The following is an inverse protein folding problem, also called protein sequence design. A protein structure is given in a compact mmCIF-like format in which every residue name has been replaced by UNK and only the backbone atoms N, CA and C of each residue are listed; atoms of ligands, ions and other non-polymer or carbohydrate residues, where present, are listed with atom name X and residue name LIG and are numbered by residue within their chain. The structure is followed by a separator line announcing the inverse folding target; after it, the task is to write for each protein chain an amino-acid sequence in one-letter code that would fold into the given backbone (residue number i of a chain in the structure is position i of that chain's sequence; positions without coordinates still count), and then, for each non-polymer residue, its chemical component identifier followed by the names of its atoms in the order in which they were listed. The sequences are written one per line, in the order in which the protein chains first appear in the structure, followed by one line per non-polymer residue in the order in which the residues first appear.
data_IF_412161409270
#
_entry.id   IF_412161409270
#
_cell.length_a   1.000
_cell.length_b   1.000
_cell.length_c   1.000
_cell.angle_alpha   90.00
_cell.angle_beta   90.00
_cell.angle_gamma   90.00
#
_symmetry.space_group_name_H-M   'P 1'
#
loop_
_entity.id
_entity.type
_entity.pdbx_description
1 polymer ?
#
# COMPACT_ATOMS: atom_id res chain seq x y z
N UNK A 1 9.05 -11.32 5.18
CA UNK A 1 9.90 -10.71 5.15
C UNK A 1 9.50 -10.34 3.49
N UNK A 2 9.13 -9.34 2.80
CA UNK A 2 9.69 -8.91 1.62
C UNK A 2 10.63 -8.18 1.02
N UNK A 3 11.13 -8.92 0.10
CA UNK A 3 12.77 -8.36 -0.97
C UNK A 3 12.34 -7.97 -1.67
N UNK A 4 13.42 -7.07 -2.00
CA UNK A 4 13.11 -6.33 -3.55
C UNK A 4 14.04 -7.01 -4.24
N UNK A 5 13.83 -7.77 -5.31
CA UNK A 5 15.10 -8.51 -6.33
C UNK A 5 15.65 -7.65 -7.26
N UNK A 6 16.75 -7.27 -7.52
CA UNK A 6 17.46 -6.29 -8.94
C UNK A 6 16.67 -6.81 -10.09
N UNK A 7 15.96 -7.85 -10.64
CA UNK A 7 15.49 -8.43 -11.65
C UNK A 7 13.94 -7.83 -11.94
N UNK A 8 13.39 -6.85 -10.33
CA UNK A 8 12.20 -6.58 -10.86
C UNK A 8 10.92 -7.14 -10.51
N UNK A 9 11.26 -8.43 -9.58
CA UNK A 9 10.43 -9.20 -8.46
C UNK A 9 10.81 -8.64 -6.82
N UNK A 10 9.62 -9.07 -6.17
CA UNK A 10 9.64 -9.70 -5.33
C UNK A 10 9.75 -11.00 -4.35
N UNK A 11 10.60 -10.86 -3.63
CA UNK A 11 10.37 -12.22 -2.61
C UNK A 11 10.23 -12.19 -1.22
N UNK A 12 8.50 -13.07 -1.07
CA UNK A 12 7.85 -12.67 0.22
C UNK A 12 8.33 -14.18 0.81
N UNK A 13 8.70 -13.83 1.51
CA UNK A 13 9.10 -15.20 2.48
C UNK A 13 7.60 -15.75 3.36
N UNK A 14 7.55 -17.50 2.51
CA UNK A 14 6.88 -18.15 3.33
C UNK A 14 6.28 -17.93 4.52
N UNK A 15 5.50 -17.86 5.31
CA UNK A 15 5.12 -17.71 6.56
C UNK A 15 4.97 -19.15 7.33
N UNK A 16 5.11 -19.51 8.38
CA UNK A 16 5.13 -20.62 9.39
C UNK A 16 3.55 -21.54 9.01
N UNK A 17 3.62 -22.44 8.69
CA UNK A 17 2.90 -23.30 8.68
C UNK A 17 1.27 -23.29 9.53
N UNK A 18 0.13 -23.33 9.29
CA UNK A 18 -0.16 -23.54 7.52
C UNK A 18 -0.27 -22.76 6.88
N UNK A 19 0.18 -21.19 6.95
CA UNK A 19 -0.42 -20.44 6.34
C UNK A 19 1.13 -19.58 4.89
N UNK A 20 1.88 -20.53 5.00
CA UNK A 20 3.12 -20.16 4.15
C UNK A 20 2.56 -21.45 3.03
N UNK A 21 2.67 -22.46 3.42
CA UNK A 21 2.14 -23.45 2.28
C UNK A 21 1.16 -23.53 1.97
N UNK A 22 -0.26 -22.68 2.47
CA UNK A 22 -1.34 -22.53 1.46
C UNK A 22 -1.41 -21.46 1.27
N UNK A 23 -0.83 -20.56 0.79
CA UNK A 23 -0.10 -19.06 0.14
C UNK A 23 0.71 -19.64 -1.06
N UNK A 24 1.47 -20.41 -1.34
CA UNK A 24 2.05 -21.48 -1.95
C UNK A 24 0.80 -22.44 -2.84
N UNK A 25 0.42 -22.83 -2.55
CA UNK A 25 -0.89 -24.26 -2.68
C UNK A 25 -1.56 -23.23 -3.47
N UNK A 26 -2.27 -22.11 -3.44
CA UNK A 26 -2.76 -20.84 -3.54
C UNK A 26 -2.35 -20.34 -5.19
N UNK A 27 -0.76 -19.97 -4.87
CA UNK A 27 -0.54 -19.28 -6.46
C UNK A 27 -0.37 -20.46 -7.42
N UNK A 28 -0.04 -22.02 -6.63
CA UNK A 28 0.28 -23.32 -7.83
C UNK A 28 -0.77 -23.28 -8.81
N UNK A 29 -2.13 -23.19 -7.80
CA UNK A 29 -2.71 -23.66 -8.34
C UNK A 29 -3.82 -22.73 -9.42
N UNK A 30 -3.59 -21.25 -8.85
CA UNK A 30 -3.78 -20.36 -9.72
C UNK A 30 -3.04 -19.99 -11.21
N UNK A 31 -1.65 -20.38 -10.97
CA UNK A 31 -0.72 -20.26 -12.67
C UNK A 31 0.29 -21.75 -12.92
N UNK A 32 -0.84 -23.07 -12.49
CA UNK A 32 -0.89 -23.95 -13.46
C UNK A 32 -0.70 -23.56 -14.71
N UNK A 33 -0.27 -23.99 -15.39
CA UNK A 33 -0.07 -24.33 -16.75
C UNK A 33 -1.15 -24.92 -17.44
N UNK A 34 -1.47 -25.52 -17.01
CA UNK A 34 -2.76 -26.53 -17.43
C UNK A 34 -4.05 -26.35 -17.19
N UNK A 35 -4.17 -24.73 -16.35
CA UNK A 35 -5.20 -24.57 -16.00
C UNK A 35 -6.18 -23.99 -16.94
N UNK A 36 -7.39 -24.67 -17.16
CA UNK A 36 -8.49 -23.93 -17.55
C UNK A 36 -9.79 -23.92 -17.03
N UNK A 37 -9.82 -23.40 -16.50
CA UNK A 37 -11.17 -23.17 -15.46
C UNK A 37 -10.65 -21.04 -15.57
N UNK A 38 -11.93 -20.94 -16.74
CA UNK A 38 -11.63 -19.63 -16.36
C UNK A 38 -11.69 -18.72 -15.77
N UNK A 39 -12.36 -19.02 -14.31
CA UNK A 39 -12.62 -18.58 -13.28
C UNK A 39 -10.75 -17.82 -12.27
N UNK A 40 -10.41 -18.94 -12.52
CA UNK A 40 -8.60 -19.06 -12.18
C UNK A 40 -8.09 -17.92 -13.43
N UNK A 41 -8.23 -18.22 -14.91
CA UNK A 41 -7.72 -17.73 -15.84
C UNK A 41 -7.60 -15.66 -15.47
N UNK A 42 -8.85 -15.66 -15.41
CA UNK A 42 -9.54 -14.18 -15.23
C UNK A 42 -9.14 -13.38 -13.89
N UNK A 43 -8.65 -14.55 -12.60
CA UNK A 43 -8.23 -14.12 -11.32
C UNK A 43 -6.99 -13.80 -11.84
N UNK A 44 -6.13 -14.08 -12.49
CA UNK A 44 -4.69 -13.56 -12.75
C UNK A 44 -4.05 -12.51 -13.16
N UNK A 45 -5.40 -11.45 -13.60
CA UNK A 45 -5.21 -10.52 -14.24
C UNK A 45 -5.35 -9.15 -12.93
N UNK A 46 -5.90 -9.89 -11.98
CA UNK A 46 -6.01 -9.24 -10.70
C UNK A 46 -4.61 -9.62 -9.30
N UNK A 47 -4.07 -9.86 -9.61
CA UNK A 47 -2.73 -10.92 -8.75
C UNK A 47 -1.30 -10.35 -9.30
N UNK A 48 -0.56 -10.11 -8.50
CA UNK A 48 0.98 -10.27 -9.12
C UNK A 48 1.43 -11.50 -9.44
N UNK A 49 1.92 -11.14 -11.02
CA UNK A 49 2.67 -12.78 -11.61
C UNK A 49 3.47 -13.44 -10.73
N UNK A 50 3.09 -14.91 -10.87
CA UNK A 50 4.13 -15.97 -10.20
C UNK A 50 5.21 -16.52 -10.59
N UNK A 51 6.17 -16.47 -9.98
CA UNK A 51 7.37 -16.78 -10.88
C UNK A 51 7.69 -18.20 -10.39
N UNK A 52 7.42 -18.87 -9.13
CA UNK A 52 7.56 -20.14 -8.73
C UNK A 52 8.08 -19.70 -7.39
N UNK A 53 8.63 -21.05 -6.36
CA UNK A 53 8.92 -20.83 -5.00
C UNK A 53 10.70 -20.63 -5.29
N UNK A 54 11.13 -19.70 -4.43
CA UNK A 54 12.37 -19.44 -4.75
C UNK A 54 12.86 -19.71 -3.06
N UNK A 55 14.69 -20.19 -3.05
CA UNK A 55 15.72 -20.04 -2.24
C UNK A 55 16.63 -19.67 -2.50
N UNK A 56 17.73 -19.36 -0.89
CA UNK A 56 18.60 -18.97 -1.92
C UNK A 56 20.11 -19.58 -1.74
N UNK A 57 20.58 -20.05 -2.74
CA UNK A 57 21.83 -21.05 -3.14
C UNK A 57 22.38 -21.89 -1.51
N UNK A 58 22.75 -20.52 -0.43
CA UNK A 58 23.15 -20.54 0.56
C UNK A 58 22.62 -21.06 2.10
N UNK A 59 20.80 -21.12 1.95
CA UNK A 59 19.86 -21.78 3.02
C UNK A 59 19.01 -21.99 1.93
N UNK A 60 19.02 -23.24 1.74
CA UNK A 60 17.79 -23.94 1.06
C UNK A 60 16.41 -23.71 2.07
N UNK A 61 16.97 -23.64 3.05
CA UNK A 61 15.47 -24.07 4.06
C UNK A 61 15.26 -22.45 3.85
N UNK A 62 15.41 -21.53 3.76
CA UNK A 62 14.49 -20.50 3.55
C UNK A 62 13.98 -20.56 2.27
N UNK A 63 12.57 -20.36 2.26
CA UNK A 63 12.12 -20.46 1.05
C UNK A 63 11.02 -19.26 1.06
N UNK A 64 10.68 -18.54 -0.29
CA UNK A 64 9.78 -17.75 -0.92
C UNK A 64 9.35 -17.65 -1.74
N UNK A 65 8.25 -16.57 -1.97
CA UNK A 65 7.32 -16.96 -3.14
C UNK A 65 8.30 -15.83 -4.20
N UNK A 66 8.51 -16.36 -5.36
CA UNK A 66 8.71 -14.97 -6.16
C UNK A 66 7.82 -14.22 -6.53
N UNK A 67 7.65 -13.38 -6.63
CA UNK A 67 6.32 -12.66 -7.28
C UNK A 67 6.72 -11.59 -7.78
N UNK A 68 5.72 -10.73 -9.20
CA UNK A 68 5.82 -9.27 -9.70
C UNK A 68 5.90 -8.39 -8.66
N UNK A 69 7.03 -7.46 -8.72
CA UNK A 69 6.97 -5.66 -8.14
C UNK A 69 6.08 -5.32 -8.67
N UNK A 70 4.70 -4.97 -8.44
CA UNK A 70 3.91 -4.20 -9.07
C UNK A 70 4.18 -2.76 -9.20
N UNK A 71 5.01 -2.22 -7.88
CA UNK A 71 5.70 -0.75 -8.13
C UNK A 71 6.93 -0.54 -8.89
N UNK A 72 7.06 -1.44 -9.79
CA UNK A 72 8.36 -1.15 -10.39
C UNK A 72 8.50 -0.14 -11.48
N UNK A 73 7.02 -0.44 -12.08
CA UNK A 73 6.86 0.77 -13.29
C UNK A 73 6.91 2.15 -12.75
N UNK A 74 6.46 2.29 -11.50
CA UNK A 74 6.53 4.19 -10.86
C UNK A 74 7.28 4.57 -10.85
N UNK A 75 8.04 5.85 -10.59
CA UNK A 75 8.77 6.40 -10.34
C UNK A 75 8.55 6.97 -8.69
N UNK A 76 7.70 7.76 -8.40
CA UNK A 76 7.18 7.45 -7.00
C UNK A 76 5.75 7.51 -6.44
N UNK A 77 6.15 5.76 -6.36
CA UNK A 77 5.35 5.06 -6.01
C UNK A 77 3.95 5.64 -4.87
N UNK A 78 2.70 5.87 -4.80
CA UNK A 78 2.27 5.79 -3.64
C UNK A 78 1.45 4.67 -3.46
N UNK A 79 2.10 4.18 -1.98
CA UNK A 79 1.16 2.98 -2.06
C UNK A 79 0.20 2.55 -0.86
N UNK A 80 -1.10 1.88 -0.82
CA UNK A 80 -1.57 1.68 0.70
C UNK A 80 -1.99 -0.12 0.29
N UNK A 81 -1.95 -0.58 1.45
CA UNK A 81 -2.58 -1.62 1.80
C UNK A 81 -3.92 -1.33 2.39
N UNK A 82 -4.67 -2.32 1.92
CA UNK A 82 -5.99 -2.16 2.37
C UNK A 82 -6.52 -3.49 2.47
N UNK A 83 -6.62 -3.98 3.67
CA UNK A 83 -7.49 -5.60 4.24
C UNK A 83 -9.09 -5.57 3.86
N UNK A 84 -9.51 -6.22 3.31
CA UNK A 84 -10.86 -6.12 2.74
C UNK A 84 -11.21 -7.68 3.38
N UNK A 85 -13.04 -7.27 3.86
CA UNK A 85 -13.88 -8.48 4.32
C UNK A 85 -14.07 -8.24 5.09
N UNK A 86 -15.82 -8.50 5.92
CA UNK A 86 -16.18 -8.21 7.48
C UNK A 86 -15.29 -8.81 8.37
N UNK A 87 -14.87 -9.98 7.97
CA UNK A 87 -13.61 -10.99 8.91
C UNK A 87 -12.55 -10.85 8.39
N UNK A 88 -11.75 -11.03 9.22
CA UNK A 88 -10.49 -11.23 9.52
C UNK A 88 -9.65 -12.68 9.84
N UNK A 89 -10.51 -13.05 10.03
CA UNK A 89 -10.15 -14.63 10.58
C UNK A 89 -11.16 -15.49 9.72
N UNK A 90 -10.03 -16.52 9.37
CA UNK A 90 -10.73 -18.30 8.68
C UNK A 90 -11.54 -19.11 9.25
N UNK A 91 -12.25 -19.46 8.36
CA UNK A 91 -13.36 -20.63 9.18
C UNK A 91 -12.77 -21.65 10.41
N UNK A 92 -11.65 -21.65 10.99
CA UNK A 92 -10.61 -22.73 11.28
C UNK A 92 -9.87 -22.27 12.36
N UNK A 93 -10.06 -21.13 12.44
CA UNK A 93 -9.44 -19.88 13.82
C UNK A 93 -9.97 -20.77 14.92
N UNK A 94 -9.35 -20.41 15.96
CA UNK A 94 -9.41 -21.05 17.43
C UNK A 94 -10.49 -19.71 18.01
N UNK A 95 -11.29 -19.81 19.00
CA UNK A 95 -11.98 -19.02 20.04
C UNK A 95 -11.25 -17.78 20.04
N UNK A 96 -9.65 -18.15 20.60
CA UNK A 96 -8.70 -16.95 20.95
C UNK A 96 -8.18 -16.48 19.89
N UNK A 97 -8.57 -16.96 18.73
CA UNK A 97 -7.43 -16.26 17.22
C UNK A 97 -8.85 -14.81 16.72
N UNK A 98 -9.88 -16.00 16.83
CA UNK A 98 -11.10 -14.76 16.28
C UNK A 98 -11.29 -13.28 17.29
N UNK A 99 -10.99 -13.78 18.53
CA UNK A 99 -11.30 -12.41 19.82
C UNK A 99 -9.74 -11.83 19.37
N UNK A 100 -8.93 -12.48 19.46
CA UNK A 100 -7.39 -11.36 18.97
C UNK A 100 -7.65 -10.73 17.71
N UNK A 101 -8.62 -11.27 16.72
CA UNK A 101 -8.60 -10.34 14.67
C UNK A 101 -9.64 -9.64 15.47
N UNK A 102 -10.50 -9.90 16.28
CA UNK A 102 -12.05 -8.97 16.38
C UNK A 102 -11.48 -7.37 17.24
N UNK A 103 -10.66 -8.05 18.27
CA UNK A 103 -10.20 -6.72 19.40
C UNK A 103 -9.15 -6.03 18.24
N UNK A 104 -8.43 -6.45 17.46
CA UNK A 104 -7.55 -5.55 17.01
C UNK A 104 -8.55 -4.21 16.05
N UNK A 105 -9.39 -4.73 15.54
CA UNK A 105 -10.25 -3.23 15.02
C UNK A 105 -11.83 -4.01 14.97
N UNK A 106 -12.43 -3.83 15.95
CA UNK A 106 -13.98 -3.84 16.09
C UNK A 106 -14.96 -3.97 14.84
N UNK A 107 -14.25 -2.44 14.32
CA UNK A 107 -15.49 -2.17 13.30
C UNK A 107 -14.77 -2.40 11.76
N UNK A 108 -14.64 -3.88 11.98
CA UNK A 108 -14.06 -4.81 10.42
C UNK A 108 -15.26 -5.00 10.19
N UNK A 109 -16.16 -5.69 10.87
CA UNK A 109 -17.68 -6.20 10.42
C UNK A 109 -18.43 -5.30 10.00
N UNK A 110 -18.47 -3.76 10.85
CA UNK A 110 -19.13 -3.04 9.99
C UNK A 110 -18.69 -2.02 8.87
N UNK A 111 -17.36 -1.98 8.77
CA UNK A 111 -16.48 -1.09 7.25
C UNK A 111 -16.41 -2.21 6.67
N UNK A 112 -15.94 -3.36 6.56
CA UNK A 112 -16.01 -4.54 5.63
C UNK A 112 -14.56 -4.34 5.35
N UNK A 113 -13.69 -3.22 5.69
CA UNK A 113 -12.23 -2.91 5.54
C UNK A 113 -11.41 -2.70 6.27
N UNK A 114 -10.02 -2.68 6.40
CA UNK A 114 -9.07 -1.95 7.28
C UNK A 114 -7.72 -1.47 6.41
N UNK A 115 -7.14 -0.44 6.63
CA UNK A 115 -6.04 0.12 5.99
C UNK A 115 -5.20 -0.53 7.11
N UNK A 116 -4.08 -0.78 6.07
CA UNK A 116 -3.17 -1.89 7.15
C UNK A 116 -1.78 -0.89 7.01
N UNK A 117 -2.00 0.00 6.16
CA UNK A 117 -0.90 0.91 6.23
C UNK A 117 -0.47 1.56 4.35
N UNK A 118 -0.08 2.80 4.43
CA UNK A 118 0.19 3.41 3.31
C UNK A 118 1.73 4.45 3.26
N UNK A 119 1.68 4.76 2.37
CA UNK A 119 2.90 5.63 2.10
C UNK A 119 3.13 6.48 0.72
N UNK A 120 2.98 7.77 0.93
CA UNK A 120 2.22 8.87 0.27
C UNK A 120 3.33 10.18 -0.22
N UNK A 121 3.67 9.66 -1.54
CA UNK A 121 4.56 10.70 -2.15
C UNK A 121 4.18 12.52 -1.73
N UNK A 122 4.69 13.30 -1.11
CA UNK A 122 4.10 14.66 -1.53
C UNK A 122 4.91 15.92 -2.30
N UNK A 123 4.35 16.30 -3.25
CA UNK A 123 5.11 17.14 -3.73
C UNK A 123 5.80 17.80 -3.42
N UNK A 124 5.48 18.97 -2.80
CA UNK A 124 5.89 19.90 -2.21
C UNK A 124 6.94 20.14 -1.41
N UNK A 125 7.56 18.97 -0.56
CA UNK A 125 8.46 18.54 -0.22
C UNK A 125 9.74 17.31 -0.61
N UNK A 126 9.29 17.02 -1.55
CA UNK A 126 10.09 15.67 -2.30
C UNK A 126 10.22 14.32 -1.18
N UNK A 127 9.03 14.17 -0.60
CA UNK A 127 9.13 13.72 0.59
C UNK A 127 8.17 12.61 0.11
N UNK A 128 8.52 10.98 1.47
CA UNK A 128 6.78 10.49 1.12
C UNK A 128 6.73 10.58 3.28
N UNK A 129 5.28 10.57 3.54
CA UNK A 129 4.56 10.31 4.62
C UNK A 129 3.99 8.99 4.37
N UNK A 130 4.70 8.51 5.64
CA UNK A 130 3.86 6.92 5.79
C UNK A 130 2.80 6.99 6.90
N UNK A 131 1.46 5.98 7.01
CA UNK A 131 0.79 5.44 8.06
C UNK A 131 1.12 4.08 8.15
N UNK A 132 0.97 4.10 9.80
CA UNK A 132 0.76 2.12 9.95
C UNK A 132 -0.21 2.08 10.13
N UNK A 133 -0.46 0.32 10.75
CA UNK A 133 -1.18 -0.36 11.31
C UNK A 133 -2.38 0.39 12.70
N UNK A 134 -1.84 0.98 13.23
CA UNK A 134 -2.39 2.01 14.19
C UNK A 134 -3.27 3.12 13.01
N UNK A 135 -2.99 3.90 12.62
CA UNK A 135 -3.56 4.55 12.07
C UNK A 135 -4.52 4.16 11.58
N UNK A 136 -4.75 3.53 10.38
CA UNK A 136 -6.13 1.97 9.81
C UNK A 136 -7.21 1.76 11.08
N UNK A 137 -6.18 1.29 12.21
CA UNK A 137 -7.24 1.04 12.94
C UNK A 137 -7.69 2.01 14.09
N UNK A 138 -7.18 3.24 13.94
CA UNK A 138 -8.17 4.17 14.58
C UNK A 138 -8.93 5.14 13.76
N UNK A 139 -9.44 4.75 12.76
CA UNK A 139 -10.08 4.74 11.45
C UNK A 139 -11.63 4.38 11.73
N UNK A 140 -12.65 5.29 12.17
CA UNK A 140 -13.84 5.26 12.69
C UNK A 140 -14.92 5.55 11.15
N UNK A 141 -16.09 5.02 11.52
CA UNK A 141 -17.07 4.91 10.00
C UNK A 141 -17.01 6.55 9.53
N UNK A 142 -17.01 7.64 10.19
CA UNK A 142 -16.85 9.10 10.55
C UNK A 142 -15.49 9.51 9.63
N UNK A 143 -14.22 8.71 9.93
CA UNK A 143 -13.53 9.57 9.77
C UNK A 143 -12.68 8.84 8.88
N UNK A 144 -13.40 7.59 8.28
CA UNK A 144 -12.86 6.85 6.89
C UNK A 144 -12.69 7.17 5.81
N UNK A 145 -13.33 8.10 5.78
CA UNK A 145 -13.42 8.93 4.11
C UNK A 145 -11.78 9.90 4.25
N UNK A 146 -12.05 10.74 4.87
CA UNK A 146 -11.25 11.33 5.29
C UNK A 146 -9.51 10.83 5.48
N UNK A 147 -10.08 9.63 6.13
CA UNK A 147 -8.02 8.43 6.43
C UNK A 147 -7.85 8.07 4.99
N UNK A 148 -8.84 7.38 3.81
CA UNK A 148 -8.35 7.53 2.50
C UNK A 148 -8.69 8.26 1.64
N UNK A 149 -8.98 9.59 2.12
CA UNK A 149 -8.58 10.77 0.89
C UNK A 149 -7.00 11.53 1.03
N UNK A 150 -6.52 10.87 2.45
CA UNK A 150 -5.01 11.34 2.69
C UNK A 150 -4.55 10.85 1.86
N UNK A 151 -4.43 9.30 1.49
CA UNK A 151 -3.87 8.20 0.77
C UNK A 151 -3.58 9.25 -0.81
N UNK A 152 -4.48 9.67 -1.64
CA UNK A 152 -4.38 10.58 -2.59
C UNK A 152 -3.92 11.79 -2.62
N UNK A 153 -3.73 12.32 -1.36
CA UNK A 153 -3.41 14.11 -1.51
C UNK A 153 -2.07 13.72 -1.30
N UNK A 154 -1.22 14.43 -2.46
CA UNK A 154 -0.24 14.90 -2.39
C UNK A 154 0.90 15.89 -2.18
N UNK A 155 0.01 16.41 -1.31
CA UNK A 155 0.49 17.90 -0.50
C UNK A 155 0.27 19.04 -0.88
N UNK A 156 -0.11 18.81 -2.33
CA UNK A 156 -1.03 20.49 -2.95
C UNK A 156 -2.19 20.07 -3.25
N UNK A 157 -2.69 18.83 -3.95
CA UNK A 157 -4.08 18.62 -4.14
C UNK A 157 -4.36 17.15 -4.42
N UNK A 158 -5.53 16.81 -4.16
CA UNK A 158 -6.03 15.54 -4.23
C UNK A 158 -6.25 14.86 -5.65
N UNK A 159 -5.37 13.99 -5.84
CA UNK A 159 -5.10 13.13 -7.04
C UNK A 159 -6.94 12.53 -7.34
N UNK A 160 -7.59 12.69 -8.06
CA UNK A 160 -8.71 12.62 -8.13
C UNK A 160 -8.97 11.75 -9.30
N UNK A 161 -7.69 12.14 -10.34
CA UNK A 161 -7.17 10.92 -11.71
C UNK A 161 -7.26 9.37 -11.04
N UNK A 162 -6.59 9.58 -9.73
CA UNK A 162 -5.98 7.63 -9.35
C UNK A 162 -7.05 7.39 -8.39
N UNK A 163 -7.85 8.33 -7.48
CA UNK A 163 -9.14 7.52 -7.39
C UNK A 163 -10.54 7.29 -8.40
N UNK A 164 -10.42 8.08 -9.34
CA UNK A 164 -11.12 7.12 -10.60
C UNK A 164 -10.65 6.43 -11.08
N UNK A 165 -9.03 5.91 -11.41
CA UNK A 165 -9.20 4.66 -12.00
C UNK A 165 -8.85 3.59 -10.39
N UNK A 166 -8.72 3.97 -9.70
CA UNK A 166 -8.67 3.02 -8.37
C UNK A 166 -10.43 2.67 -8.30
N UNK A 167 -11.33 2.96 -8.50
CA UNK A 167 -12.28 2.92 -8.23
C UNK A 167 -12.88 1.65 -9.31
N UNK A 168 -12.65 2.17 -10.72
CA UNK A 168 -12.65 1.27 -12.40
C UNK A 168 -11.76 -0.18 -11.61
N UNK A 169 -10.82 0.29 -11.40
CA UNK A 169 -10.30 -1.53 -11.36
C UNK A 169 -10.42 -2.38 -9.95
N UNK A 170 -11.29 -1.17 -8.90
CA UNK A 170 -11.47 -2.09 -7.71
C UNK A 170 -12.90 -2.69 -8.34
N UNK A 171 -14.17 -1.98 -9.49
CA UNK A 171 -15.06 -2.79 -9.74
C UNK A 171 -15.18 -3.64 -10.55
N UNK A 172 -13.68 -3.87 -11.44
CA UNK A 172 -13.89 -5.42 -11.97
C UNK A 172 -13.19 -6.23 -10.88
N UNK A 173 -12.54 -5.88 -9.93
CA UNK A 173 -12.24 -7.23 -8.82
C UNK A 173 -13.70 -7.86 -8.32
N UNK A 174 -14.23 -6.31 -7.80
CA UNK A 174 -16.16 -6.69 -7.70
C UNK A 174 -16.78 -7.43 -8.48
N UNK A 175 -17.06 -6.96 -9.91
CA UNK A 175 -17.43 -8.37 -11.06
C UNK A 175 -16.86 -9.83 -10.95
N UNK A 176 -15.90 -9.66 -10.95
CA UNK A 176 -15.29 -11.51 -10.65
C UNK A 176 -15.28 -12.04 -8.91
N UNK A 177 -15.60 -11.13 -8.19
CA UNK A 177 -16.03 -11.80 -6.86
C UNK A 177 -17.25 -12.24 -6.92
N UNK A 178 -18.29 -11.01 -7.40
CA UNK A 178 -20.15 -11.14 -7.83
C UNK A 178 -19.81 -12.86 -9.11
N UNK A 179 -18.92 -12.87 -9.73
CA UNK A 179 -19.09 -14.15 -10.45
C UNK A 179 -18.81 -15.23 -9.87
N UNK A 180 -18.42 -15.77 -9.37
CA UNK A 180 -17.30 -17.07 -8.61
C UNK A 180 -17.77 -17.32 -7.10
N UNK A 181 -18.25 -18.69 -7.22
CA UNK A 181 -18.59 -18.91 -5.65
C UNK A 181 -17.90 -19.85 -4.96
N UNK A 182 -16.12 -20.46 -6.10
CA UNK A 182 -15.37 -20.84 -5.86
C UNK A 182 -14.44 -21.02 -4.83
N UNK A 183 -14.11 -19.47 -3.96
CA UNK A 183 -13.25 -19.51 -3.07
C UNK A 183 -13.89 -17.95 -2.27
N UNK A 184 -13.52 -18.37 -0.87
CA UNK A 184 -13.23 -16.92 0.28
C UNK A 184 -12.13 -16.72 0.41
N UNK A 185 -11.86 -15.64 0.75
CA UNK A 185 -10.38 -14.54 1.20
C UNK A 185 -10.68 -14.32 2.81
N UNK A 186 -9.68 -14.73 2.80
CA UNK A 186 -10.04 -14.03 4.71
C UNK A 186 -8.58 -13.49 4.71
N UNK A 187 -8.64 -12.16 5.55
CA UNK A 187 -7.62 -11.53 5.88
C UNK A 187 -6.33 -11.47 4.82
N UNK A 188 -6.73 -11.07 3.34
CA UNK A 188 -6.00 -10.82 2.40
C UNK A 188 -6.41 -9.29 1.74
N UNK A 189 -5.61 -8.63 1.28
CA UNK A 189 -5.58 -7.59 0.79
C UNK A 189 -5.83 -7.08 -0.57
N UNK A 190 -5.99 -5.72 -0.79
CA UNK A 190 -5.99 -4.89 -2.17
C UNK A 190 -4.50 -3.61 -2.08
N UNK A 191 -3.57 -3.69 -2.77
CA UNK A 191 -2.76 -3.28 -2.79
C UNK A 191 -2.64 -2.05 -3.94
N UNK A 192 -3.22 -1.04 -3.44
CA UNK A 192 -3.22 0.70 -4.39
C UNK A 192 -1.49 0.49 -4.50
N UNK A 193 -1.46 1.24 -5.57
CA UNK A 193 -0.19 1.92 -6.23
C UNK A 193 -0.35 2.91 -7.30
N UNK A 194 -0.44 4.34 -6.79
CA UNK A 194 -0.04 5.45 -7.97
C UNK A 194 0.88 6.22 -8.62
N UNK A 195 1.30 6.65 -9.19
CA UNK A 195 2.34 7.98 -9.23
C UNK A 195 2.22 9.14 -9.09
N UNK A 196 2.87 9.06 -7.66
CA UNK A 196 2.99 10.08 -6.75
C UNK A 196 3.77 11.23 -8.06
N UNK A 197 4.45 11.39 -8.81
CA UNK A 197 5.29 12.72 -9.38
C UNK A 197 3.97 12.99 -10.88
N UNK A 198 3.62 14.34 -10.53
CA UNK A 198 3.08 14.89 -11.51
C UNK A 198 4.45 15.02 -13.05
N UNK A 199 4.12 14.69 -13.34
CA UNK A 199 4.68 14.52 -15.07
C UNK A 199 3.89 16.38 -16.02
N UNK A 200 4.55 17.21 -15.59
CA UNK A 200 4.02 18.30 -16.34
C UNK A 200 4.90 17.42 -17.82
N UNK A 201 4.01 17.36 -18.08
CA UNK A 201 3.80 17.74 -20.16
C UNK A 201 4.38 19.02 -20.50
N UNK A 202 5.43 19.19 -20.80
CA UNK A 202 6.04 20.62 -21.17
C UNK A 202 6.00 20.01 -22.52
N UNK A 203 4.87 20.50 -22.75
CA UNK A 203 4.43 20.96 -24.55
C UNK A 203 5.54 21.95 -24.73
N UNK A 204 6.61 21.77 -25.30
CA UNK A 204 7.42 22.85 -25.62
C UNK A 204 6.75 23.18 -26.85
N UNK A 205 5.65 24.57 -26.60
CA UNK A 205 5.61 25.42 -27.56
C UNK A 205 7.36 26.14 -28.29
N UNK A 206 7.34 25.43 -28.74
CA UNK A 206 8.48 25.59 -29.85
C UNK A 206 7.67 25.82 -31.57
N UNK A 207 7.60 26.76 -31.59
CA UNK A 207 7.30 28.12 -33.06
C UNK A 207 7.27 29.42 -33.05
N UNK A 208 7.84 30.24 -32.49
CA UNK A 208 8.15 31.89 -33.03
C UNK A 208 9.31 32.01 -32.98
N UNK A 209 9.99 31.75 -34.15
CA UNK A 209 11.54 32.42 -34.58
C UNK A 209 11.59 34.08 -34.47
N UNK A 210 13.37 33.73 -33.62
CA UNK A 210 13.57 34.63 -33.81
C UNK A 210 15.60 34.48 -33.67
N UNK A 211 16.17 34.45 -34.90
CA UNK A 211 17.40 34.34 -35.10
C UNK A 211 18.32 35.36 -33.93
N UNK A 212 19.28 35.60 -32.97
CA UNK A 212 20.81 36.55 -33.25
C UNK A 212 21.50 35.58 -31.90
N UNK A 213 22.85 35.75 -32.38
CA UNK A 213 24.16 34.79 -32.13
C UNK A 213 24.52 35.23 -30.68
N UNK A 214 25.60 34.12 -30.19
CA UNK A 214 27.03 34.20 -29.71
C UNK A 214 27.24 33.58 -28.44
N UNK A 215 27.60 32.95 -27.64
CA UNK A 215 27.96 32.77 -26.38
C UNK A 215 28.21 30.96 -25.91
N UNK A 216 29.44 30.74 -26.24
CA UNK A 216 30.07 29.50 -25.57
C UNK A 216 30.46 29.61 -24.33
N UNK A 217 30.12 29.05 -22.86
CA UNK A 217 30.74 27.97 -22.73
C UNK A 217 31.09 26.41 -22.41
N UNK A 218 31.83 25.54 -22.60
CA UNK A 218 31.87 24.50 -21.97
C UNK A 218 31.54 24.02 -20.55
N UNK A 219 30.83 22.95 -20.37
CA UNK A 219 31.16 22.09 -19.30
C UNK A 219 30.07 21.10 -18.45
N UNK A 220 30.53 19.72 -18.60
CA UNK A 220 29.99 18.62 -17.85
C UNK A 220 28.39 17.68 -17.99
N UNK A 221 28.72 16.61 -18.64
CA UNK A 221 28.27 14.94 -18.40
C UNK A 221 27.56 14.79 -17.28
N UNK A 222 26.65 13.69 -17.74
CA UNK A 222 26.60 12.85 -16.28
C UNK A 222 25.04 13.21 -14.71
N UNK A 223 24.41 12.97 -15.30
CA UNK A 223 23.34 12.20 -14.53
C UNK A 223 22.14 11.30 -14.71
N UNK A 224 22.95 9.49 -14.64
CA UNK A 224 21.97 8.59 -15.00
C UNK A 224 20.80 8.74 -14.15
N UNK A 225 19.43 7.87 -14.78
CA UNK A 225 18.27 7.98 -14.16
C UNK A 225 18.87 6.90 -13.39
N UNK A 226 19.05 7.28 -11.76
CA UNK A 226 18.67 6.65 -10.97
C UNK A 226 17.63 6.14 -9.87
N UNK A 227 16.90 5.09 -10.78
CA UNK A 227 15.50 4.55 -10.38
C UNK A 227 15.76 4.55 -8.78
N UNK A 228 14.67 5.34 -8.11
CA UNK A 228 14.64 5.47 -6.64
C UNK A 228 14.13 4.28 -6.20
N UNK A 229 14.70 2.96 -5.95
CA UNK A 229 14.02 1.89 -4.74
C UNK A 229 13.22 2.22 -4.07
N UNK A 230 12.26 1.47 -3.87
CA UNK A 230 11.28 1.62 -2.49
C UNK A 230 12.03 1.00 -1.56
N UNK A 231 12.50 2.24 -0.54
CA UNK A 231 13.13 2.25 0.89
C UNK A 231 12.25 1.55 2.00
N UNK A 232 10.92 0.91 1.83
CA UNK A 232 9.96 0.15 2.15
C UNK A 232 10.55 -1.43 2.13
N UNK A 233 11.72 -1.74 1.48
CA UNK A 233 12.10 -3.04 1.30
C UNK A 233 13.20 -3.40 1.20
N UNK A 234 13.79 -4.65 1.88
CA UNK A 234 15.42 -4.51 1.87
C UNK A 234 15.63 -4.67 0.85
N UNK A 235 16.72 -4.12 -0.46
CA UNK A 235 17.16 -4.63 -1.04
C UNK A 235 18.74 -5.52 -1.23
N UNK A 236 18.58 -6.75 -2.01
CA UNK A 236 19.77 -7.59 -1.67
C UNK A 236 20.75 -6.76 -2.72
N UNK A 237 21.85 -6.02 -2.60
CA UNK A 237 22.56 -6.07 -3.31
C UNK A 237 23.62 -6.39 -3.23
N UNK A 238 24.26 -7.01 -4.72
CA UNK A 238 25.35 -7.93 -5.33
C UNK A 238 26.50 -7.67 -5.00
N UNK A 239 27.57 -7.88 -3.95
CA UNK A 239 28.62 -7.46 -3.89
C UNK A 239 29.67 -8.68 -4.15
N UNK A 240 30.19 -8.39 -5.15
CA UNK A 240 31.74 -9.18 -5.09
C UNK A 240 32.23 -9.71 -3.53
N UNK A 241 32.53 -10.25 -2.97
CA UNK A 241 32.71 -10.83 -1.68
C UNK A 241 32.12 -10.89 -0.44
N UNK A 242 31.02 -11.87 -0.76
CA UNK A 242 30.55 -12.72 0.54
C UNK A 242 30.47 -12.39 1.75
N UNK A 243 30.10 -10.94 1.94
CA UNK A 243 29.43 -10.58 3.09
C UNK A 243 28.27 -9.72 2.70
N UNK A 244 26.89 -10.09 3.37
CA UNK A 244 26.14 -9.29 3.01
C UNK A 244 26.25 -7.98 3.90
N UNK A 245 26.23 -7.00 3.54
CA UNK A 245 25.37 -5.68 4.68
C UNK A 245 24.29 -4.88 3.61
N UNK A 246 23.38 -5.15 4.87
CA UNK A 246 22.00 -4.05 4.92
C UNK A 246 21.96 -3.13 4.98
N UNK A 247 21.88 -2.36 4.17
CA UNK A 247 21.72 -1.02 4.68
C UNK A 247 20.04 -0.55 5.05
N UNK A 248 20.55 0.09 6.53
CA UNK A 248 19.23 0.70 7.47
C UNK A 248 18.11 1.81 7.37
N UNK A 249 17.06 1.74 6.68
CA UNK A 249 16.19 2.93 6.56
C UNK A 249 14.80 2.28 7.48
N UNK A 250 14.66 2.94 8.48
CA UNK A 250 13.49 2.47 9.26
C UNK A 250 12.18 2.91 9.37
N UNK A 251 11.84 2.43 7.89
CA UNK A 251 9.84 3.50 7.56
C UNK A 251 9.01 2.06 7.43
N UNK A 252 9.25 0.91 7.19
CA UNK A 252 8.35 -0.23 6.56
C UNK A 252 8.76 -1.24 6.92
N UNK A 253 9.99 -1.61 7.60
CA UNK A 253 10.60 -3.18 7.97
C UNK A 253 10.06 -3.60 8.88
N UNK A 254 9.82 -3.47 9.44
CA UNK A 254 8.89 -3.87 11.06
C UNK A 254 7.83 -4.33 10.92
N UNK A 255 7.22 -4.21 9.74
CA UNK A 255 5.27 -4.58 9.27
C UNK A 255 5.71 -6.11 9.48
N UNK A 256 6.89 -6.70 8.51
CA UNK A 256 7.12 -7.92 8.48
C UNK A 256 7.82 -8.76 9.46
N UNK A 257 8.74 -8.10 10.52
CA UNK A 257 10.00 -8.46 11.12
C UNK A 257 9.24 -8.91 12.36
N UNK A 258 8.21 -8.45 12.55
CA UNK A 258 7.60 -8.92 14.51
C UNK A 258 6.88 -10.04 14.29
N UNK A 259 6.80 -11.17 13.63
CA UNK A 259 6.33 -12.33 13.82
C UNK A 259 7.64 -13.70 14.10
N UNK A 260 8.70 -13.20 14.56
CA UNK A 260 9.78 -13.84 14.94
C UNK A 260 9.97 -13.60 16.02
N UNK A 261 9.82 -12.95 16.86
CA UNK A 261 10.17 -12.82 18.60
C UNK A 261 8.84 -13.71 19.64
N UNK A 262 8.36 -14.28 19.14
CA UNK A 262 7.33 -14.72 19.98
C UNK A 262 7.49 -16.01 20.37
N UNK A 263 8.20 -16.73 19.97
CA UNK A 263 8.64 -18.39 20.40
C UNK A 263 10.18 -18.56 20.42
N UNK A 264 10.83 -18.15 21.45
CA UNK A 264 11.50 -18.60 22.37
C UNK A 264 11.75 -18.61 24.03
N UNK A 265 11.85 -19.36 24.87
CA UNK A 265 12.24 -19.05 25.99
C UNK A 265 10.57 -18.96 27.34
N UNK A 266 10.50 -19.93 27.68
CA UNK A 266 9.83 -20.41 28.89
C UNK A 266 10.85 -20.61 29.41
N UNK A 267 10.99 -20.23 30.63
CA UNK A 267 11.09 -20.36 32.32
C UNK A 267 11.39 -19.27 32.77
N UNK A 268 10.92 -20.07 34.34
CA UNK A 268 10.84 -19.34 35.70
C UNK A 268 11.30 -17.99 35.74
N UNK A 269 10.74 -16.91 37.26
CA UNK A 269 10.42 -17.37 38.36
C UNK A 269 9.88 -15.83 38.65
N UNK A 270 8.96 -15.83 39.24
CA UNK A 270 8.14 -15.34 40.87
C UNK A 270 9.27 -14.09 41.20
N UNK A 271 8.33 -12.48 41.30
CA UNK A 271 8.34 -12.26 42.54
C UNK A 271 6.97 -11.38 42.67
N UNK A 272 6.31 -10.97 43.76
CA UNK A 272 5.10 -9.89 44.15
C UNK A 272 6.29 -8.77 44.46
N UNK A 273 5.04 -7.71 44.31
CA UNK A 273 5.20 -6.68 45.55
C UNK A 273 4.18 -5.35 45.35
N UNK A 274 3.30 -4.86 46.36
CA UNK A 274 2.17 -4.38 45.99
C UNK A 274 2.43 -2.81 46.49
N UNK A 275 2.32 -1.81 45.68
CA UNK A 275 0.96 -0.63 46.37
C UNK A 275 2.24 0.87 47.16
N UNK A 276 1.53 1.82 46.46
CA UNK A 276 1.88 2.90 46.96
C UNK A 276 2.70 3.63 47.60
N UNK A 277 3.03 4.95 47.50
CA UNK A 277 2.37 6.34 47.42
C UNK A 277 3.50 7.89 47.18
N UNK A 278 3.46 8.94 46.44
CA UNK A 278 3.23 9.51 47.42
C UNK A 278 3.26 11.05 46.12
N UNK A 279 2.98 12.22 46.47
CA UNK A 279 2.29 12.92 45.45
C UNK A 279 3.84 13.74 45.03
N UNK A 280 3.81 14.85 44.17
CA UNK A 280 3.72 16.16 44.18
C UNK A 280 3.59 16.98 42.81
N UNK A 281 2.33 17.48 42.49
CA UNK A 281 2.42 19.04 42.28
C UNK A 281 3.41 19.32 40.76
N UNK A 282 3.08 20.06 39.65
CA UNK A 282 2.68 21.33 39.14
C UNK A 282 2.06 21.53 37.77
N UNK A 283 1.28 22.58 37.77
CA UNK A 283 0.32 23.14 37.33
C UNK A 283 1.06 24.01 36.38
N UNK A 284 1.00 24.32 35.17
CA UNK A 284 0.73 25.39 34.18
C UNK A 284 -0.33 25.19 33.07
N UNK A 285 -0.92 26.48 32.95
CA UNK A 285 -2.09 26.86 32.52
C UNK A 285 -2.30 26.95 31.30
N UNK A 286 -2.98 26.82 30.56
CA UNK A 286 -3.34 27.38 28.85
C UNK A 286 -3.78 29.15 29.32
N UNK A 287 -3.41 29.25 27.78
CA UNK A 287 -4.29 30.94 27.62
C UNK A 287 -4.43 30.71 25.86
N UNK A 288 -5.45 31.11 25.71
CA UNK A 288 -6.39 31.05 24.37
C UNK A 288 -6.16 32.98 24.42
N UNK A 289 -5.84 34.16 23.44
CA UNK A 289 -6.98 34.79 22.89
C UNK A 289 -6.55 35.17 21.50
N UNK A 290 -7.05 35.08 20.27
CA UNK A 290 -7.36 35.95 19.50
C UNK A 290 -6.53 37.46 19.31
N UNK A 291 -6.44 37.86 18.53
CA UNK A 291 -6.58 39.05 17.60
C UNK A 291 -6.82 38.81 16.14
N UNK A 292 -7.50 39.42 15.20
CA UNK A 292 -7.43 39.55 13.99
C UNK A 292 -7.70 41.23 13.82
N UNK A 293 -6.74 41.70 12.87
CA UNK A 293 -6.89 43.04 11.95
C UNK A 293 -6.53 42.56 10.81
N UNK A 294 -7.01 43.81 10.40
CA UNK A 294 -7.42 43.32 8.38
C UNK A 294 -6.21 43.79 7.44
N UNK A 295 -6.77 42.87 5.76
CA UNK A 295 -5.48 43.16 4.91
C UNK A 295 -5.54 44.12 4.23
N UNK A 296 -4.25 44.64 3.27
CA UNK A 296 -4.62 45.07 1.99
C UNK A 296 -3.53 44.77 1.42
N UNK A 297 -3.66 44.31 0.57
CA UNK A 297 -1.93 44.15 -1.10
C UNK A 297 -2.14 42.99 -2.14
N UNK A 298 -3.36 43.47 -2.66
CA UNK A 298 -3.28 42.78 -4.09
C UNK A 298 -2.20 41.92 -4.43
N UNK A 299 -2.06 40.63 -4.78
CA UNK A 299 -0.91 39.52 -5.53
C UNK A 299 -1.50 38.64 -5.77
N UNK A 300 -2.99 37.83 -5.39
CA UNK A 300 -2.91 37.05 -5.89
C UNK A 300 -4.36 36.58 -5.66
N UNK A 301 -5.30 36.55 -7.04
CA UNK A 301 -5.96 35.50 -7.15
C UNK A 301 -6.05 35.44 -8.74
N UNK A 302 -4.63 35.71 -9.74
CA UNK A 302 -4.62 35.13 -11.37
C UNK A 302 -3.71 34.12 -11.43
N UNK A 303 -3.37 33.14 -10.20
CA UNK A 303 -2.64 32.06 -11.17
C UNK A 303 -3.62 31.05 -10.71
N UNK A 304 -4.55 30.87 -9.90
CA UNK A 304 -5.58 29.70 -9.58
C UNK A 304 -6.64 29.58 -11.17
N UNK A 305 -6.35 30.09 -11.66
CA UNK A 305 -6.98 30.00 -13.10
C UNK A 305 -6.55 29.37 -14.59
N UNK A 306 -5.23 29.43 -14.11
CA UNK A 306 -4.01 28.54 -15.25
C UNK A 306 -3.89 27.35 -15.55
N UNK A 307 -4.11 26.47 -14.65
CA UNK A 307 -3.79 24.89 -14.49
C UNK A 307 -5.43 24.03 -14.63
N UNK A 308 -6.49 24.21 -14.62
CA UNK A 308 -7.25 23.94 -14.79
C UNK A 308 -8.46 23.68 -16.17
N UNK A 309 -7.67 23.61 -17.25
CA UNK A 309 -8.17 23.86 -18.16
C UNK A 309 -7.96 22.13 -18.79
N UNK A 310 -8.73 21.06 -18.83
CA UNK A 310 -8.77 20.17 -19.46
C UNK A 310 -8.90 20.06 -21.15
N UNK A 311 -7.97 19.51 -21.75
CA UNK A 311 -8.24 19.29 -23.46
C UNK A 311 -9.00 17.77 -23.37
N UNK A 312 -10.04 17.33 -24.18
CA UNK A 312 -10.56 16.70 -24.41
C UNK A 312 -9.29 16.16 -25.24
N UNK A 313 -9.41 14.50 -24.74
CA UNK A 313 -8.52 13.73 -25.68
C UNK A 313 -6.71 13.70 -24.98
N UNK A 314 -7.19 12.53 -23.87
CA UNK A 314 -5.87 11.86 -23.84
C UNK A 314 -5.83 10.32 -23.02
N UNK A 315 -6.16 9.68 -23.92
CA UNK A 315 -6.13 8.04 -23.83
C UNK A 315 -4.70 7.56 -23.03
N UNK A 316 -4.51 7.90 -21.67
CA UNK A 316 -3.87 7.36 -20.98
C UNK A 316 -4.34 6.97 -19.15
N UNK A 317 -4.90 6.27 -19.18
CA UNK A 317 -5.89 5.78 -17.66
C UNK A 317 -4.64 6.15 -16.56
N UNK A 318 -5.02 7.10 -15.75
CA UNK A 318 -3.82 7.20 -14.83
C UNK A 318 -3.05 6.03 -14.36
N UNK A 319 -1.75 6.25 -14.16
CA UNK A 319 -0.92 4.84 -13.99
C UNK A 319 -1.09 4.92 -12.23
N UNK A 320 -2.13 3.40 -12.05
CA UNK A 320 -2.72 3.29 -11.36
C UNK A 320 -2.85 1.34 -11.03
N UNK A 321 -2.47 1.03 -10.47
CA UNK A 321 -2.78 -0.45 -9.92
C UNK A 321 -3.81 -0.71 -9.07
N UNK A 322 -4.28 -2.07 -9.22
CA UNK A 322 -5.14 -2.39 -7.68
C UNK A 322 -4.69 -3.90 -7.60
N UNK A 323 -4.16 -4.73 -7.25
CA UNK A 323 -3.76 -6.23 -7.00
C UNK A 323 -4.29 -6.44 -5.66
N UNK A 324 -4.91 -7.83 -6.01
CA UNK A 324 -4.99 -8.56 -4.76
C UNK A 324 -3.49 -9.56 -4.48
N UNK A 325 -3.27 -9.03 -2.64
CA UNK A 325 -2.51 -9.80 -2.26
C UNK A 325 -2.53 -10.52 -0.83
N UNK A 326 -1.84 -11.26 -0.46
CA UNK A 326 -1.67 -11.75 0.87
C UNK A 326 -3.47 -13.27 1.49
N UNK A 327 -2.12 -13.64 0.32
CA UNK A 327 -3.12 -15.47 0.10
C UNK A 327 -3.27 -16.58 1.10
N UNK A 328 -2.91 -16.37 2.29
CA UNK A 328 -2.77 -17.51 3.37
C UNK A 328 -4.02 -17.86 3.80
N UNK A 329 -4.97 -17.75 3.74
CA UNK A 329 -6.51 -17.67 4.22
C UNK A 329 -7.00 -17.72 2.88
N UNK A 330 -7.05 -18.07 2.14
CA UNK A 330 -7.88 -18.51 0.82
C UNK A 330 -8.55 -20.26 1.10
N UNK A 331 -9.60 -20.65 0.59
CA UNK A 331 -10.16 -21.40 1.18
C UNK A 331 -11.42 -21.88 -0.24
N UNK A 332 -11.32 -23.49 -0.65
CA UNK A 332 -12.63 -23.33 -1.47
C UNK A 332 -13.57 -23.11 -1.01
N UNK A 333 -14.66 -22.92 -1.38
CA UNK A 333 -16.52 -22.95 -1.40
C UNK A 333 -17.03 -22.93 -2.20
N UNK A 334 -18.56 -23.07 -1.86
CA UNK A 334 -19.60 -22.95 -3.13
C UNK A 334 -20.65 -22.26 -2.29
N UNK A 335 -20.38 -20.68 -2.18
CA UNK A 335 -20.96 -19.72 -1.84
C UNK A 335 -20.24 -18.71 -2.24
N UNK A 336 -20.83 -17.23 -2.29
CA UNK A 336 -20.00 -16.31 -2.65
C UNK A 336 -19.60 -15.98 -1.91
N UNK A 337 -18.14 -14.73 -1.71
CA UNK A 337 -17.83 -14.41 -0.46
C UNK A 337 -18.42 -12.83 -0.10
N UNK A 338 -19.50 -13.21 0.30
CA UNK A 338 -20.46 -12.51 0.60
C UNK A 338 -19.63 -11.01 1.52
N UNK A 339 -18.66 -11.56 2.42
CA UNK A 339 -17.83 -10.71 3.43
C UNK A 339 -16.81 -9.56 2.76
N UNK A 340 -16.48 -9.88 1.47
CA UNK A 340 -15.12 -9.50 0.62
C UNK A 340 -15.97 -8.80 -0.45
N UNK A 341 -17.26 -8.93 -1.10
CA UNK A 341 -18.22 -8.59 -2.07
C UNK A 341 -18.42 -6.73 -1.15
N UNK A 342 -19.00 -7.12 0.28
CA UNK A 342 -19.48 -6.27 1.18
C UNK A 342 -18.18 -5.08 1.53
N UNK A 343 -17.09 -5.97 1.28
CA UNK A 343 -16.00 -4.80 1.68
C UNK A 343 -15.45 -4.04 0.64
N UNK A 344 -15.41 -4.70 -0.49
CA UNK A 344 -14.89 -3.57 -2.18
C UNK A 344 -16.17 -2.59 -2.18
N UNK A 345 -17.56 -2.60 -2.41
CA UNK A 345 -18.42 -2.27 -2.02
C UNK A 345 -18.60 -1.38 -1.36
N UNK A 346 -18.07 -0.76 0.18
CA UNK A 346 -18.23 -0.04 0.96
C UNK A 346 -16.89 0.90 0.92
N UNK A 347 -15.89 0.01 -0.03
CA UNK A 347 -14.27 0.88 -0.47
C UNK A 347 -15.03 1.34 -1.46
N UNK A 348 -15.11 1.19 -2.54
CA UNK A 348 -15.76 1.82 -3.87
C UNK A 348 -16.55 3.02 -3.32
N UNK A 349 -17.50 3.03 -2.39
CA UNK A 349 -18.70 3.90 -1.84
C UNK A 349 -18.13 4.92 -1.27
N UNK A 350 -17.00 4.79 -0.51
CA UNK A 350 -15.84 5.81 0.38
C UNK A 350 -14.83 6.57 -0.53
N UNK A 351 -14.39 5.62 -1.53
CA UNK A 351 -13.72 6.23 -2.59
C UNK A 351 -14.96 7.34 -3.58
N UNK A 352 -15.78 7.03 -4.31
CA UNK A 352 -16.66 8.06 -4.76
C UNK A 352 -17.28 9.13 -3.78
N UNK A 353 -17.58 9.00 -2.78
CA UNK A 353 -17.75 10.04 -1.75
C UNK A 353 -16.63 11.23 -1.56
N UNK A 354 -15.48 10.55 -2.02
CA UNK A 354 -14.56 11.52 -2.00
C UNK A 354 -14.27 11.92 -3.29
N UNK A 355 -14.70 11.83 -4.52
CA UNK A 355 -14.96 12.65 -5.43
C UNK A 355 -15.71 13.43 -5.75
N UNK A 356 -17.08 13.20 -5.01
CA UNK A 356 -18.17 14.16 -5.34
C UNK A 356 -18.00 15.78 -4.18
N UNK A 357 -16.40 15.16 -3.12
CA UNK A 357 -16.40 16.75 -2.34
C UNK A 357 -15.65 16.98 -3.74
#
# INVERSE_FOLDING_TARGET
GILQHPDGTVLKQLQPPPRGPREQEFYNKVYDSDCCDSILLELREYLPKYFGVWSPPTAPNDMYLKLEDVTRKFNKPCIMDVKIGQKSYDPYASAEKIQQQVSKYPLMEEIGFLVLGMRVYHVSSDSYETQNQHYGRSLTKETVKDGISKFFHNGYCLRKDAIAASIQKTEKILEWFEGQKQLNFYASSLLFVYEGSCQATTVRLSDVTLAEKRGVPKGLLSGGDILEYNNNIHVINSTENGKIEASVSKGLSKFYALHKKAYSKRHHSQLSLKVENLEQDNMWKSSTCITQEHLNGNVIPQLEKVFCHMPAEIKESANVEVRMIDFAHVFPSNTKDEGYIYGLKNLITVLQNILDN
#
